data_IF_267491686593
#
_entry.id   IF_267491686593
#
_cell.length_a   1.000
_cell.length_b   1.000
_cell.length_c   1.000
_cell.angle_alpha   90.00
_cell.angle_beta   90.00
_cell.angle_gamma   90.00
#
_symmetry.space_group_name_H-M   'P 1'
#
loop_
_entity.id
_entity.type
_entity.pdbx_description
1 polymer ?
#
# COMPACT_ATOMS: atom_id res chain seq x y z
N UNK A 1 11.02 20.90 -13.31
CA UNK A 1 9.55 20.75 -13.00
C UNK A 1 9.36 20.87 -11.68
N UNK A 2 8.24 21.89 -10.98
CA UNK A 2 8.44 22.49 -9.32
C UNK A 2 8.92 21.47 -8.51
N UNK A 3 9.04 21.95 -7.22
CA UNK A 3 9.63 21.10 -6.21
C UNK A 3 9.09 20.29 -5.45
N UNK A 4 7.13 20.78 -5.89
CA UNK A 4 6.35 19.77 -5.25
C UNK A 4 6.21 18.78 -6.12
N UNK A 5 6.38 19.04 -7.67
CA UNK A 5 6.21 17.27 -8.83
C UNK A 5 7.22 16.17 -7.70
N UNK A 6 8.22 16.46 -7.21
CA UNK A 6 9.42 15.24 -6.88
C UNK A 6 8.66 14.87 -5.56
N UNK A 7 7.92 15.90 -4.58
CA UNK A 7 7.53 15.03 -3.45
C UNK A 7 6.24 14.23 -3.70
N UNK A 8 5.48 14.51 -4.88
CA UNK A 8 4.44 13.93 -5.06
C UNK A 8 4.72 12.46 -5.96
N UNK A 9 6.62 12.63 -6.26
CA UNK A 9 6.87 11.08 -6.91
C UNK A 9 7.35 10.35 -6.14
N UNK A 10 7.65 10.76 -5.01
CA UNK A 10 8.53 10.59 -3.56
C UNK A 10 7.73 9.84 -2.70
N UNK A 11 6.11 10.03 -2.57
CA UNK A 11 4.80 9.72 -1.92
C UNK A 11 4.34 8.86 -2.38
N UNK A 12 4.57 8.86 -4.17
CA UNK A 12 3.80 7.68 -4.71
C UNK A 12 4.93 6.43 -4.68
N UNK A 13 5.68 6.36 -5.14
CA UNK A 13 6.93 5.67 -5.10
C UNK A 13 7.10 4.98 -4.13
N UNK A 14 6.98 5.26 -2.14
CA UNK A 14 6.85 4.77 -1.11
C UNK A 14 5.62 4.27 -0.93
N UNK A 15 4.74 4.92 -1.19
CA UNK A 15 3.12 4.48 -1.01
C UNK A 15 3.05 2.95 -2.13
N UNK A 16 3.70 2.80 -3.29
CA UNK A 16 3.49 1.85 -4.16
C UNK A 16 4.20 0.72 -3.69
N UNK A 17 5.04 1.05 -3.10
CA UNK A 17 6.22 0.34 -2.53
C UNK A 17 5.59 -0.87 -1.19
N UNK A 18 5.25 0.55 -0.88
CA UNK A 18 4.54 -0.37 0.60
C UNK A 18 3.26 -1.48 0.42
N UNK A 19 2.79 -1.30 -0.74
CA UNK A 19 1.57 -1.62 -0.79
C UNK A 19 2.21 -3.55 -1.37
N UNK A 20 2.93 -3.52 -2.19
CA UNK A 20 3.58 -4.32 -2.89
C UNK A 20 4.41 -5.23 -1.77
N UNK A 21 5.51 -4.58 -0.88
CA UNK A 21 5.72 -5.24 0.43
C UNK A 21 5.02 -6.36 0.97
N UNK A 22 3.62 -5.26 1.59
CA UNK A 22 2.46 -5.61 2.20
C UNK A 22 1.71 -6.56 1.88
N UNK A 23 2.08 -7.07 0.02
CA UNK A 23 1.13 -8.02 -0.02
C UNK A 23 2.30 -9.30 0.28
N UNK A 24 3.76 -9.35 0.12
CA UNK A 24 4.48 -10.37 0.25
C UNK A 24 3.93 -10.75 1.79
N UNK A 25 4.48 -9.79 2.50
CA UNK A 25 4.18 -10.09 4.35
C UNK A 25 2.84 -10.84 4.67
N UNK A 26 1.49 -10.42 3.62
CA UNK A 26 0.35 -11.11 3.75
C UNK A 26 0.22 -12.64 2.92
N UNK A 27 0.88 -12.85 2.25
CA UNK A 27 1.09 -13.87 1.62
C UNK A 27 1.79 -14.91 2.71
N UNK A 28 3.15 -14.13 3.45
CA UNK A 28 3.44 -14.89 4.49
C UNK A 28 2.70 -15.71 5.35
N UNK A 29 1.91 -14.52 6.11
CA UNK A 29 1.52 -14.89 7.05
C UNK A 29 0.11 -15.40 6.90
N UNK A 30 -0.63 -15.63 5.67
CA UNK A 30 -1.28 -16.76 5.06
C UNK A 30 -0.80 -17.83 5.14
N UNK A 31 0.43 -18.61 4.88
CA UNK A 31 1.10 -19.70 4.84
C UNK A 31 1.34 -19.85 6.20
N UNK A 32 1.77 -19.09 7.36
CA UNK A 32 1.79 -19.38 8.58
C UNK A 32 0.63 -20.06 9.32
N UNK A 33 -0.15 -19.83 8.70
CA UNK A 33 -1.62 -20.06 9.41
C UNK A 33 -1.91 -21.14 8.69
N UNK A 34 -1.42 -22.14 8.15
CA UNK A 34 -1.43 -23.02 7.30
C UNK A 34 -2.94 -22.80 6.36
N UNK A 35 -3.48 -21.57 5.74
CA UNK A 35 -4.30 -21.35 5.03
C UNK A 35 -4.23 -22.33 3.94
N UNK A 36 -5.32 -22.23 3.65
CA UNK A 36 -5.76 -22.77 1.81
C UNK A 36 -4.42 -22.21 0.77
N UNK A 37 -4.16 -22.92 -0.05
CA UNK A 37 -3.75 -22.31 -1.00
C UNK A 37 -4.33 -21.14 -2.34
N UNK A 38 -5.57 -21.22 -1.99
CA UNK A 38 -6.50 -20.69 -2.65
C UNK A 38 -6.70 -19.04 -2.00
N UNK A 39 -6.09 -18.89 -0.72
CA UNK A 39 -6.49 -17.65 -0.55
C UNK A 39 -5.02 -16.39 -0.65
N UNK A 40 -3.91 -17.33 -1.30
CA UNK A 40 -2.81 -16.72 -1.69
C UNK A 40 -3.33 -15.58 -3.39
N UNK A 41 -4.62 -16.19 -4.13
CA UNK A 41 -4.58 -15.31 -5.44
C UNK A 41 -6.21 -14.49 -4.92
N UNK A 42 -6.65 -15.09 -3.94
CA UNK A 42 -7.73 -14.07 -3.39
C UNK A 42 -7.39 -12.86 -2.39
N UNK A 43 -6.33 -12.83 -1.91
CA UNK A 43 -5.56 -11.20 -1.56
C UNK A 43 -5.68 -10.11 -2.77
N UNK A 44 -5.19 -10.65 -4.15
CA UNK A 44 -5.43 -9.57 -5.40
C UNK A 44 -6.88 -9.34 -5.38
N UNK A 45 -7.60 -10.12 -4.99
CA UNK A 45 -8.45 -10.49 -5.59
C UNK A 45 -9.80 -9.15 -4.46
N UNK A 46 -9.36 -9.15 -3.73
CA UNK A 46 -9.83 -8.62 -2.72
C UNK A 46 -9.44 -7.35 -2.81
N UNK A 47 -7.95 -6.79 -3.08
CA UNK A 47 -7.74 -5.75 -2.92
C UNK A 47 -8.43 -4.94 -4.58
N UNK A 48 -8.79 -5.86 -5.46
CA UNK A 48 -9.12 -5.51 -6.76
C UNK A 48 -10.60 -5.24 -6.42
N UNK A 49 -11.28 -5.68 -5.92
CA UNK A 49 -12.46 -5.83 -5.40
C UNK A 49 -13.05 -4.60 -4.85
N UNK A 50 -12.20 -3.92 -3.56
CA UNK A 50 -11.98 -2.58 -3.26
C UNK A 50 -12.29 -1.86 -4.21
N UNK A 51 -11.04 -1.72 -5.48
CA UNK A 51 -11.12 -0.95 -6.39
C UNK A 51 -12.87 -0.82 -7.36
N UNK A 52 -13.47 -2.06 -7.49
CA UNK A 52 -14.53 -1.95 -8.27
C UNK A 52 -15.78 -1.53 -7.41
N UNK A 53 -15.48 -1.48 -6.70
CA UNK A 53 -16.73 -1.34 -5.42
C UNK A 53 -16.77 0.29 -5.26
N UNK A 54 -15.49 0.64 -5.23
CA UNK A 54 -15.33 2.05 -4.65
C UNK A 54 -15.32 3.21 -6.19
N UNK A 55 -14.96 2.36 -7.01
CA UNK A 55 -15.21 2.78 -8.47
C UNK A 55 -15.83 4.25 -8.79
N UNK A 56 -17.27 3.96 -8.57
CA UNK A 56 -18.78 5.10 -8.35
C UNK A 56 -18.29 6.57 -7.47
N UNK A 57 -17.79 6.05 -6.22
CA UNK A 57 -17.62 6.59 -4.72
C UNK A 57 -16.32 7.94 -5.15
N UNK A 58 -15.39 7.13 -5.23
CA UNK A 58 -13.75 7.16 -5.31
C UNK A 58 -13.74 8.78 -5.81
N UNK A 59 -14.36 8.83 -7.40
CA UNK A 59 -14.29 9.76 -8.20
C UNK A 59 -14.62 11.17 -7.23
N UNK A 60 -15.96 11.22 -6.41
CA UNK A 60 -16.57 11.84 -5.90
C UNK A 60 -16.09 12.24 -4.29
N UNK A 61 -15.94 11.61 -4.16
CA UNK A 61 -14.32 11.45 -2.77
C UNK A 61 -13.40 12.48 -3.01
N UNK A 62 -12.79 11.99 -3.95
CA UNK A 62 -11.47 13.02 -4.60
C UNK A 62 -11.91 14.53 -4.53
N UNK A 63 -13.09 14.47 -5.49
CA UNK A 63 -13.34 16.09 -5.59
C UNK A 63 -13.55 16.63 -4.64
N UNK A 64 -14.37 16.04 -3.68
CA UNK A 64 -15.16 16.55 -2.48
C UNK A 64 -13.40 17.52 -1.73
N UNK A 65 -12.64 17.32 -1.93
CA UNK A 65 -11.56 17.71 -1.27
C UNK A 65 -10.41 17.92 -1.73
N UNK A 66 -9.15 18.59 -1.18
CA UNK A 66 -7.91 19.58 -2.08
C UNK A 66 -7.03 17.54 -2.18
N UNK A 67 -6.66 17.42 -3.35
CA UNK A 67 -6.22 15.82 -3.75
C UNK A 67 -4.81 15.84 -2.55
N UNK A 68 -4.45 16.75 -2.20
CA UNK A 68 -3.13 16.50 -1.22
C UNK A 68 -3.85 16.07 0.07
N UNK A 69 -5.04 16.46 0.31
CA UNK A 69 -6.07 15.62 1.18
C UNK A 69 -6.16 14.27 1.39
N UNK A 70 -6.73 13.73 0.20
CA UNK A 70 -7.40 12.93 -0.14
C UNK A 70 -6.18 11.72 -0.43
N UNK A 71 -5.15 12.23 -0.70
CA UNK A 71 -3.89 11.26 -0.83
C UNK A 71 -3.50 10.96 1.11
N UNK A 72 -3.63 11.79 1.61
CA UNK A 72 -3.22 11.94 2.83
C UNK A 72 -4.61 10.72 3.40
N UNK A 73 -5.38 10.98 3.63
CA UNK A 73 -6.69 10.49 4.07
C UNK A 73 -6.22 8.36 3.69
N UNK A 74 -5.87 8.39 2.85
CA UNK A 74 -5.78 6.96 1.64
C UNK A 74 -4.90 6.56 2.44
N UNK A 75 -3.73 7.01 2.64
CA UNK A 75 -2.17 6.67 3.18
C UNK A 75 -2.56 6.36 4.87
N UNK A 76 -3.22 7.20 5.63
CA UNK A 76 -4.09 6.63 6.70
C UNK A 76 -4.69 5.37 6.78
N UNK A 77 -5.71 5.11 5.83
CA UNK A 77 -6.49 3.65 5.93
C UNK A 77 -5.25 2.78 5.26
N UNK A 78 -4.46 3.12 4.03
CA UNK A 78 -3.36 1.50 4.10
C UNK A 78 -2.69 0.97 5.23
N UNK A 79 -2.56 2.77 6.11
CA UNK A 79 -1.75 2.21 7.54
C UNK A 79 -2.84 1.79 8.43
N UNK A 80 -4.16 1.88 8.78
CA UNK A 80 -4.82 1.11 9.26
C UNK A 80 -4.65 -0.53 9.02
N UNK A 81 -5.07 -0.42 7.43
CA UNK A 81 -4.85 -2.16 6.95
C UNK A 81 -3.53 -2.38 7.38
N UNK A 82 -2.30 -1.95 7.22
CA UNK A 82 -1.15 -2.55 8.21
C UNK A 82 -1.16 -2.52 9.39
N UNK A 83 -1.73 -1.84 9.77
CA UNK A 83 -1.86 -2.05 11.35
C UNK A 83 -2.54 -3.14 11.90
N UNK A 84 -3.78 -3.53 11.27
CA UNK A 84 -5.28 -4.46 11.20
C UNK A 84 -4.11 -6.00 11.01
N UNK A 85 -3.40 -6.16 9.84
CA UNK A 85 -2.03 -7.45 9.99
C UNK A 85 -1.49 -7.55 11.13
N UNK A 86 -0.65 -6.54 11.47
CA UNK A 86 0.04 -6.52 12.78
C UNK A 86 -0.36 -6.98 14.18
N UNK A 87 -1.67 -6.46 14.42
CA UNK A 87 -2.79 -6.66 15.39
C UNK A 87 -3.34 -8.48 15.04
N UNK A 88 -2.55 -9.01 14.25
CA UNK A 88 -3.41 -10.50 14.22
C UNK A 88 -4.69 -10.41 13.28
N UNK A 89 -5.22 -9.62 13.06
CA UNK A 89 -6.23 -9.58 12.17
C UNK A 89 -5.90 -10.37 10.55
N UNK A 90 -7.20 -10.88 10.27
CA UNK A 90 -6.99 -11.96 8.64
C UNK A 90 -6.46 -11.32 7.66
N UNK A 91 -5.46 -11.94 6.92
CA UNK A 91 -4.57 -11.13 6.36
C UNK A 91 -5.85 -10.66 5.28
N UNK A 92 -6.27 -11.23 4.62
CA UNK A 92 -7.54 -10.91 3.13
C UNK A 92 -8.37 -9.86 3.65
N UNK A 93 -8.68 -9.85 5.40
CA UNK A 93 -9.67 -8.34 5.52
C UNK A 93 -8.28 -7.24 5.44
N UNK A 94 -7.89 -7.15 6.26
CA UNK A 94 -6.66 -6.30 6.49
C UNK A 94 -5.81 -5.98 4.86
N UNK A 95 -5.70 -6.72 4.31
CA UNK A 95 -5.46 -6.49 2.80
C UNK A 95 -6.65 -5.45 1.98
N UNK A 96 -7.77 -6.08 2.42
CA UNK A 96 -8.85 -5.71 1.40
C UNK A 96 -8.68 -3.99 2.11
N UNK A 97 -8.80 -3.80 3.17
CA UNK A 97 -8.54 -2.07 3.71
C UNK A 97 -7.52 -1.69 3.22
N UNK A 98 -5.80 -2.28 2.67
CA UNK A 98 -5.37 -1.40 1.76
C UNK A 98 -5.87 -1.09 0.66
N UNK A 99 -6.19 -1.84 -0.07
CA UNK A 99 -7.09 -1.74 -1.17
C UNK A 99 -8.10 -0.87 -1.11
N UNK A 100 -8.72 -0.70 -0.42
CA UNK A 100 -9.91 0.42 0.12
C UNK A 100 -9.12 2.32 0.02
N UNK A 101 -8.02 2.11 0.33
CA UNK A 101 -6.85 2.96 0.74
C UNK A 101 -6.34 3.74 -0.79
N UNK A 102 -5.74 2.30 -1.11
CA UNK A 102 -5.24 2.27 -2.76
C UNK A 102 -6.28 2.77 -3.99
N UNK A 103 -7.36 2.24 -3.84
CA UNK A 103 -8.62 3.18 -4.70
C UNK A 103 -9.07 4.54 -4.30
N UNK A 104 -8.98 4.68 -3.60
CA UNK A 104 -9.17 6.18 -3.15
C UNK A 104 -7.86 7.12 -3.21
N UNK A 105 -6.45 6.86 -3.44
CA UNK A 105 -5.41 7.25 -3.86
C UNK A 105 -4.95 7.59 -5.31
N UNK A 106 -5.50 6.60 -6.09
CA UNK A 106 -5.95 6.52 -7.38
C UNK A 106 -6.29 7.63 -8.00
N UNK A 107 -7.15 8.69 -7.86
CA UNK A 107 -7.36 9.57 -8.65
C UNK A 107 -7.30 10.80 -8.69
N UNK A 108 -6.87 10.78 -7.06
CA UNK A 108 -6.15 11.96 -6.10
C UNK A 108 -4.63 12.26 -6.93
N UNK A 109 -3.91 11.20 -7.12
CA UNK A 109 -2.31 10.65 -7.91
C UNK A 109 -2.81 11.43 -9.39
N UNK A 110 -3.89 11.06 -9.80
CA UNK A 110 -3.66 11.92 -11.39
C UNK A 110 -4.30 13.13 -11.42
N UNK A 111 -5.41 13.40 -10.81
CA UNK A 111 -5.96 14.81 -10.54
C UNK A 111 -5.16 15.88 -10.23
N UNK A 112 -4.05 15.91 -9.07
CA UNK A 112 -3.12 16.76 -8.20
C UNK A 112 -2.15 17.28 -9.32
N UNK A 113 -1.54 15.78 -10.81
CA UNK A 113 -0.61 16.45 -11.24
C UNK A 113 -1.62 17.32 -12.04
N UNK A 114 -2.70 17.60 -12.83
CA UNK A 114 -3.48 18.15 -13.74
C UNK A 114 -3.83 19.55 -13.24
N UNK A 115 -3.46 19.53 -11.78
CA UNK A 115 -3.86 20.59 -11.04
C UNK A 115 -2.42 21.96 -10.90
N UNK A 116 -1.30 20.87 -10.79
CA UNK A 116 -0.28 21.28 -10.45
C UNK A 116 0.66 21.13 -11.57
N UNK A 117 0.90 21.02 -13.07
CA UNK A 117 1.34 20.83 -13.68
C UNK A 117 0.69 21.33 -15.41
N UNK A 118 1.58 22.56 -16.01
CA UNK A 118 1.11 22.53 -17.56
C UNK A 118 0.91 21.66 -18.25
N UNK A 119 -0.28 21.74 -19.11
CA UNK A 119 -0.68 20.41 -20.00
C UNK A 119 0.36 20.01 -20.66
N UNK A 120 1.45 20.70 -21.39
CA UNK A 120 2.71 20.31 -22.01
C UNK A 120 3.48 19.38 -21.29
N UNK A 121 3.34 19.20 -19.78
CA UNK A 121 3.87 18.35 -19.10
C UNK A 121 3.81 17.17 -18.14
N UNK A 122 2.06 17.38 -18.86
CA UNK A 122 1.16 15.93 -17.94
C UNK A 122 1.44 14.30 -19.12
N UNK A 123 2.03 14.61 -20.41
CA UNK A 123 2.61 13.20 -20.96
C UNK A 123 3.89 12.68 -20.16
N UNK A 124 4.91 13.77 -19.92
CA UNK A 124 5.94 13.41 -19.04
C UNK A 124 6.10 12.96 -17.72
N UNK A 125 5.49 13.54 -17.20
CA UNK A 125 4.85 13.40 -15.58
C UNK A 125 3.95 12.05 -15.63
N UNK A 126 3.01 11.56 -16.18
CA UNK A 126 2.49 10.41 -16.31
C UNK A 126 3.07 9.48 -16.43
N UNK A 127 4.36 9.67 -17.51
CA UNK A 127 5.46 8.43 -17.99
C UNK A 127 6.28 8.23 -16.91
N UNK A 128 6.65 9.53 -15.99
CA UNK A 128 7.57 9.29 -14.45
C UNK A 128 6.63 8.67 -13.57
N UNK A 129 5.40 8.71 -13.01
CA UNK A 129 4.78 7.80 -12.00
C UNK A 129 4.89 6.94 -12.41
N UNK A 130 4.13 6.37 -13.25
CA UNK A 130 4.07 4.89 -14.16
C UNK A 130 5.39 4.26 -14.03
N UNK A 131 6.53 4.91 -14.51
CA UNK A 131 8.21 4.80 -14.43
C UNK A 131 8.09 3.98 -12.86
N UNK A 132 7.81 5.12 -11.91
CA UNK A 132 7.95 5.13 -10.64
C UNK A 132 7.45 3.71 -9.94
N UNK A 133 6.10 3.74 -10.58
CA UNK A 133 4.86 2.96 -9.99
C UNK A 133 6.03 1.42 -9.83
N UNK A 134 6.14 0.93 -11.46
CA UNK A 134 6.61 -0.04 -11.64
C UNK A 134 8.09 -0.20 -10.74
N UNK A 135 8.71 0.48 -11.08
CA UNK A 135 9.79 0.48 -10.38
C UNK A 135 9.74 0.04 -8.65
N UNK A 136 8.45 0.45 -8.32
CA UNK A 136 8.52 0.64 -6.67
C UNK A 136 7.55 -0.76 -6.52
N UNK A 137 6.90 -1.22 -7.66
CA UNK A 137 6.42 -2.80 -7.37
C UNK A 137 7.25 -3.30 -7.52
N UNK A 138 8.43 -3.87 -8.48
CA UNK A 138 9.70 -4.80 -8.61
C UNK A 138 10.69 -4.62 -6.84
N UNK A 139 10.80 -3.42 -6.52
CA UNK A 139 11.45 -2.84 -5.23
C UNK A 139 10.92 -3.41 -4.04
N UNK A 140 9.36 -3.21 -3.95
CA UNK A 140 8.51 -4.12 -3.22
C UNK A 140 8.06 -5.05 -2.55
N UNK A 141 8.33 -5.74 -3.80
CA UNK A 141 8.36 -7.54 -4.02
C UNK A 141 9.40 -8.11 -3.32
N UNK A 142 10.58 -7.45 -3.90
CA UNK A 142 12.36 -7.62 -3.39
C UNK A 142 12.55 -7.88 -2.15
N UNK A 143 12.35 -6.22 -1.61
CA UNK A 143 11.95 -6.07 -0.22
C UNK A 143 11.17 -6.41 0.87
N UNK A 144 10.14 -7.01 0.30
CA UNK A 144 8.88 -7.87 1.27
C UNK A 144 10.05 -9.15 0.78
N UNK A 145 9.87 -9.62 0.43
CA UNK A 145 10.80 -10.97 0.18
C UNK A 145 11.84 -10.95 0.93
N UNK A 146 12.49 -9.73 0.94
CA UNK A 146 14.24 -10.06 2.32
C UNK A 146 13.22 -10.34 3.38
N UNK A 147 12.15 -9.49 4.04
CA UNK A 147 12.13 -8.92 5.02
C UNK A 147 11.46 -9.82 5.72
N UNK A 148 10.67 -11.34 5.13
CA UNK A 148 9.91 -12.39 5.87
C UNK A 148 10.93 -13.44 5.69
N UNK A 149 12.69 -13.27 5.39
CA UNK A 149 13.26 -14.27 5.67
C UNK A 149 13.64 -14.67 7.42
N UNK A 150 13.51 -15.99 7.46
CA UNK A 150 13.58 -15.79 9.23
C UNK A 150 14.80 -15.50 9.32
N UNK A 151 15.70 -14.96 9.31
CA UNK A 151 17.30 -14.80 9.42
C UNK A 151 16.96 -13.56 9.99
N UNK A 152 16.11 -12.60 9.11
CA UNK A 152 15.87 -11.50 8.99
C UNK A 152 14.80 -10.68 9.46
N UNK A 153 13.81 -11.74 9.99
CA UNK A 153 12.51 -11.42 11.06
C UNK A 153 12.87 -12.18 12.21
N UNK A 154 14.10 -12.45 12.50
CA UNK A 154 14.44 -12.83 14.02
C UNK A 154 15.26 -11.74 14.15
N UNK A 155 15.72 -11.39 13.82
CA UNK A 155 16.73 -9.62 13.98
C UNK A 155 16.16 -8.57 14.38
N UNK A 156 14.99 -8.31 13.35
CA UNK A 156 13.84 -7.29 13.16
C UNK A 156 12.67 -7.58 14.75
N UNK A 157 12.63 -8.62 15.13
CA UNK A 157 11.88 -8.85 16.25
C UNK A 157 12.80 -9.16 17.24
N UNK A 158 13.67 -9.11 17.57
CA UNK A 158 14.44 -9.07 18.41
C UNK A 158 14.79 -8.00 18.84
N UNK A 159 14.18 -6.92 18.28
CA UNK A 159 14.18 -5.39 18.54
C UNK A 159 13.13 -5.16 19.28
N UNK A 160 13.28 -5.83 20.51
CA UNK A 160 12.38 -5.48 21.65
C UNK A 160 11.74 -3.87 21.70
N UNK A 161 10.58 -3.28 21.57
CA UNK A 161 10.21 -2.57 21.43
C UNK A 161 9.22 -1.92 22.73
N UNK A 162 9.92 -1.78 23.72
CA UNK A 162 9.54 -1.50 25.37
C UNK A 162 8.13 -1.09 25.86
N UNK A 163 7.30 -0.92 24.73
CA UNK A 163 5.67 -0.71 24.59
C UNK A 163 4.84 -1.24 23.97
N UNK A 164 5.20 -2.43 23.22
CA UNK A 164 4.19 -2.89 22.38
C UNK A 164 4.46 -4.56 23.03
N UNK A 165 4.11 -5.03 23.81
CA UNK A 165 3.79 -6.35 23.80
C UNK A 165 3.13 -7.10 22.80
N UNK A 166 3.46 -7.28 22.19
CA UNK A 166 3.51 -7.77 20.46
C UNK A 166 2.49 -9.59 20.74
N UNK A 167 1.25 -9.94 20.21
CA UNK A 167 1.33 -11.02 20.43
C UNK A 167 1.60 -12.09 19.79
N UNK A 168 3.08 -11.83 19.41
CA UNK A 168 3.90 -12.48 18.48
C UNK A 168 4.75 -13.67 19.75
N UNK A 169 4.62 -13.67 20.68
CA UNK A 169 5.21 -14.11 22.05
C UNK A 169 4.84 -15.07 22.71
N UNK A 170 3.78 -15.07 21.68
CA UNK A 170 2.62 -16.52 22.41
C UNK A 170 2.67 -17.58 21.28
N UNK A 171 3.53 -17.82 20.05
CA UNK A 171 3.67 -18.82 19.26
C UNK A 171 5.24 -19.04 19.59
N UNK A 172 5.33 -19.84 20.65
CA UNK A 172 6.67 -20.44 20.77
C UNK A 172 6.33 -22.17 21.15
#
# INVERSE_FOLDING_TARGET
MPFGFYIIMAAQFFSALADNALLIAAIAALREMQAPSEYEPLLKTFFTVSYVFLAAFVGAFADSMPKGRVMFISNLIKITGCSMMFFGTHPLLAYAVVGLGAASYSPAKYGILTEYLPHRLLVVANGWIEGLTVGAIILGVVIGGMLIRPEVAHHLLAFDFPLLDTGIDTVG
#
